data_IF_224094564711
#
_entry.id   IF_224094564711
#
_cell.length_a   1.000
_cell.length_b   1.000
_cell.length_c   1.000
_cell.angle_alpha   90.00
_cell.angle_beta   90.00
_cell.angle_gamma   90.00
#
_symmetry.space_group_name_H-M   'P 1'
#
loop_
_entity.id
_entity.type
_entity.pdbx_description
1 polymer ?
#
# COMPACT_ATOMS: atom_id res chain seq x y z
N UNK A 1 41.74 -95.73 35.88
CA UNK A 1 39.96 -95.80 35.67
C UNK A 1 39.54 -94.43 36.75
N UNK A 2 38.99 -93.15 35.86
CA UNK A 2 38.19 -92.93 35.36
C UNK A 2 37.08 -93.04 36.09
N UNK A 3 36.70 -92.45 36.47
CA UNK A 3 36.06 -90.99 35.86
C UNK A 3 35.38 -89.95 36.89
N UNK A 4 36.01 -88.34 36.64
CA UNK A 4 35.10 -87.31 36.07
C UNK A 4 33.94 -87.10 36.71
N UNK A 5 33.68 -86.11 37.79
CA UNK A 5 32.69 -85.19 37.92
C UNK A 5 33.10 -83.54 38.27
N UNK A 6 32.48 -82.89 36.87
CA UNK A 6 33.03 -82.06 36.73
C UNK A 6 31.23 -81.00 35.97
N UNK A 7 30.37 -80.09 36.62
CA UNK A 7 29.28 -79.95 36.07
C UNK A 7 29.55 -78.92 35.05
N UNK A 8 28.44 -78.32 34.10
CA UNK A 8 28.48 -77.83 32.62
C UNK A 8 28.22 -76.35 32.90
N UNK A 9 29.84 -75.61 32.24
CA UNK A 9 30.02 -74.68 31.76
C UNK A 9 28.58 -74.08 31.05
N UNK A 10 28.25 -72.94 31.40
CA UNK A 10 27.49 -72.16 30.44
C UNK A 10 27.80 -71.41 29.69
N UNK A 11 28.05 -71.71 28.05
CA UNK A 11 28.41 -70.41 27.10
C UNK A 11 27.80 -69.67 27.01
N UNK A 12 27.99 -67.82 26.99
CA UNK A 12 27.23 -67.14 26.26
C UNK A 12 28.03 -66.79 25.00
N UNK A 13 28.01 -66.57 24.20
CA UNK A 13 28.69 -65.97 23.09
C UNK A 13 27.67 -65.93 21.77
N UNK A 14 26.98 -65.04 21.71
CA UNK A 14 26.45 -64.30 20.20
C UNK A 14 27.06 -63.72 19.71
N UNK A 15 27.00 -64.55 17.65
CA UNK A 15 27.55 -63.88 17.19
C UNK A 15 26.94 -63.07 16.11
N UNK A 16 26.54 -61.78 16.42
CA UNK A 16 25.72 -61.26 15.36
C UNK A 16 26.10 -60.54 14.69
N UNK A 17 26.97 -60.89 13.41
CA UNK A 17 27.52 -60.75 11.79
C UNK A 17 26.67 -58.83 11.62
N UNK A 18 27.93 -57.96 12.36
CA UNK A 18 27.83 -56.96 11.50
C UNK A 18 28.35 -57.16 10.17
N UNK A 19 27.80 -56.51 9.05
CA UNK A 19 28.09 -57.09 7.64
C UNK A 19 27.98 -55.18 7.40
N UNK A 20 29.55 -54.84 7.62
CA UNK A 20 30.12 -53.58 7.09
C UNK A 20 29.54 -53.21 5.76
N UNK A 21 28.04 -52.13 5.24
CA UNK A 21 28.08 -51.81 4.16
C UNK A 21 28.44 -50.75 3.80
N UNK A 22 29.84 -51.01 2.83
CA UNK A 22 30.91 -49.87 2.38
C UNK A 22 30.16 -48.61 1.53
N UNK A 23 28.91 -49.02 1.71
CA UNK A 23 28.31 -47.57 0.45
C UNK A 23 27.36 -46.89 1.82
N UNK A 24 27.37 -47.34 2.97
CA UNK A 24 26.69 -46.51 3.73
C UNK A 24 26.93 -45.21 4.15
N UNK A 25 28.12 -44.62 4.10
CA UNK A 25 28.91 -43.51 4.46
C UNK A 25 29.15 -42.50 2.89
N UNK A 26 29.34 -43.20 2.23
CA UNK A 26 29.15 -42.14 1.09
C UNK A 26 27.86 -41.22 0.76
N UNK A 27 26.52 -42.32 0.97
CA UNK A 27 25.08 -41.96 0.74
C UNK A 27 24.74 -41.19 1.99
N UNK A 28 25.41 -41.51 2.89
CA UNK A 28 25.52 -40.51 4.16
C UNK A 28 25.77 -39.28 4.40
N UNK A 29 26.97 -38.98 3.50
CA UNK A 29 27.75 -37.87 3.26
C UNK A 29 26.78 -36.81 2.38
N UNK A 30 25.94 -37.75 0.99
CA UNK A 30 24.68 -36.60 0.48
C UNK A 30 24.07 -36.14 1.12
N UNK A 31 23.32 -37.34 2.06
CA UNK A 31 22.00 -37.05 2.83
C UNK A 31 22.63 -35.36 3.65
N UNK A 32 23.49 -35.69 4.64
CA UNK A 32 24.11 -34.05 4.62
C UNK A 32 24.44 -32.98 4.36
N UNK A 33 24.78 -33.16 3.05
CA UNK A 33 24.92 -32.35 2.16
C UNK A 33 23.43 -31.78 1.57
N UNK A 34 22.31 -32.65 0.93
CA UNK A 34 20.82 -32.10 0.90
C UNK A 34 20.54 -31.48 2.27
N UNK A 35 20.82 -31.83 3.03
CA UNK A 35 20.31 -31.50 4.02
C UNK A 35 20.69 -29.82 4.42
N UNK A 36 21.78 -29.94 4.50
CA UNK A 36 22.26 -28.33 4.70
C UNK A 36 21.96 -27.58 3.95
N UNK A 37 21.97 -28.23 2.61
CA UNK A 37 20.88 -27.57 1.21
C UNK A 37 19.92 -26.63 1.42
N UNK A 38 18.99 -27.99 2.07
CA UNK A 38 17.76 -27.42 2.25
C UNK A 38 17.26 -26.65 3.28
N UNK A 39 18.74 -26.48 4.44
CA UNK A 39 18.20 -25.70 5.66
C UNK A 39 18.43 -24.11 4.86
N UNK A 40 19.49 -23.87 4.20
CA UNK A 40 19.72 -22.74 3.66
C UNK A 40 18.89 -22.49 2.75
N UNK A 41 18.01 -22.79 1.73
CA UNK A 41 16.64 -23.11 1.09
C UNK A 41 15.76 -22.62 2.15
N UNK A 42 15.62 -22.86 3.06
CA UNK A 42 14.46 -22.71 4.07
C UNK A 42 14.89 -21.48 4.91
N UNK A 43 15.63 -21.13 4.98
CA UNK A 43 16.42 -19.79 5.79
C UNK A 43 16.01 -18.56 4.58
N UNK A 44 16.18 -18.99 3.33
CA UNK A 44 16.48 -17.56 2.60
C UNK A 44 14.84 -17.89 1.99
N UNK A 45 13.96 -18.71 2.16
CA UNK A 45 12.30 -18.70 1.98
C UNK A 45 11.65 -17.84 3.07
N UNK A 46 12.35 -18.16 4.57
CA UNK A 46 11.49 -17.49 5.06
C UNK A 46 11.59 -15.84 5.55
N UNK A 47 13.33 -15.59 5.03
CA UNK A 47 13.52 -14.52 4.98
C UNK A 47 12.70 -13.57 3.63
N UNK A 48 12.50 -14.15 2.55
CA UNK A 48 11.96 -13.51 1.71
C UNK A 48 10.38 -13.73 2.02
N UNK A 49 9.94 -14.35 2.65
CA UNK A 49 8.62 -14.63 2.96
C UNK A 49 8.40 -13.62 4.03
N UNK A 50 8.85 -13.44 4.72
CA UNK A 50 8.26 -12.59 5.59
C UNK A 50 8.79 -11.10 5.12
N UNK A 51 9.71 -10.62 4.04
CA UNK A 51 9.68 -9.45 2.87
C UNK A 51 8.84 -9.62 2.58
N UNK A 52 8.09 -10.27 1.64
CA UNK A 52 7.04 -10.71 0.78
C UNK A 52 5.69 -10.29 1.50
N UNK A 53 5.78 -10.03 3.28
CA UNK A 53 4.68 -9.89 4.08
C UNK A 53 4.71 -8.41 4.24
N UNK A 54 6.01 -8.13 3.87
CA UNK A 54 6.79 -6.58 4.75
C UNK A 54 6.11 -5.79 3.49
N UNK A 55 6.23 -6.12 1.95
CA UNK A 55 6.40 -5.36 0.64
C UNK A 55 4.67 -5.33 0.55
N UNK A 56 4.22 -4.40 1.27
CA UNK A 56 3.03 -3.57 1.14
C UNK A 56 2.80 -2.36 -0.11
N UNK A 57 4.33 -1.73 -0.42
CA UNK A 57 4.23 -1.19 -1.29
C UNK A 57 3.62 -0.89 -2.26
N UNK A 58 3.11 -1.74 -3.26
CA UNK A 58 2.13 -1.75 -4.24
C UNK A 58 0.69 -1.36 -3.58
N UNK A 59 0.26 -2.37 -2.68
CA UNK A 59 -1.18 -1.97 -1.56
C UNK A 59 -1.10 -0.26 -1.44
N UNK A 60 -0.04 0.04 -0.49
CA UNK A 60 0.26 1.50 -0.42
C UNK A 60 0.19 2.53 -1.52
N UNK A 61 0.70 2.03 -2.53
CA UNK A 61 0.77 2.81 -3.49
C UNK A 61 -0.73 3.02 -4.40
N UNK A 62 -1.33 1.42 -4.45
CA UNK A 62 -2.68 1.80 -5.15
C UNK A 62 -3.76 2.75 -3.87
N UNK A 63 -3.75 2.71 -2.75
CA UNK A 63 -4.57 3.36 -1.74
C UNK A 63 -4.24 5.04 -2.17
N UNK A 64 -2.85 4.86 -1.78
CA UNK A 64 -2.20 6.87 -2.63
C UNK A 64 -2.98 6.87 -4.08
N UNK A 65 -2.76 6.13 -4.84
CA UNK A 65 -3.58 6.49 -6.04
C UNK A 65 -4.93 7.03 -5.87
N UNK A 66 -5.82 5.72 -5.53
CA UNK A 66 -7.24 6.81 -4.73
C UNK A 66 -7.51 7.42 -4.38
N UNK A 67 -6.61 7.76 -2.92
CA UNK A 67 -6.65 9.05 -2.27
C UNK A 67 -6.10 10.33 -2.96
N UNK A 68 -5.33 10.21 -3.79
CA UNK A 68 -5.14 11.16 -4.59
C UNK A 68 -6.31 12.19 -5.06
N UNK A 69 -7.03 12.37 -5.48
CA UNK A 69 -7.86 12.90 -5.96
C UNK A 69 -8.38 13.89 -5.17
N UNK A 70 -8.68 13.44 -3.89
CA UNK A 70 -9.07 13.72 -2.39
C UNK A 70 -8.17 14.17 -1.84
N UNK A 71 -6.99 14.15 -1.26
CA UNK A 71 -6.07 14.39 -0.40
C UNK A 71 -5.25 15.97 -1.23
N UNK A 72 -5.25 15.93 -2.37
CA UNK A 72 -4.57 17.02 -3.20
C UNK A 72 -5.24 18.32 -2.87
N UNK A 73 -6.60 18.06 -2.22
CA UNK A 73 -7.40 19.41 -1.63
C UNK A 73 -7.53 19.62 -0.73
N UNK A 74 -6.60 19.20 0.52
CA UNK A 74 -6.69 18.94 1.79
C UNK A 74 -8.04 19.31 2.47
N UNK A 75 -8.33 17.61 2.21
CA UNK A 75 -9.95 17.64 3.00
C UNK A 75 -10.29 17.91 4.53
N UNK A 76 -11.14 18.56 5.08
CA UNK A 76 -11.69 18.74 6.26
C UNK A 76 -11.93 17.09 6.54
N UNK A 77 -12.09 16.77 8.11
CA UNK A 77 -12.03 15.64 8.42
C UNK A 77 -13.98 15.27 8.30
N UNK A 78 -14.20 14.11 8.35
CA UNK A 78 -15.73 13.87 7.73
C UNK A 78 -16.32 12.23 8.18
N UNK A 79 -17.19 12.06 8.69
CA UNK A 79 -17.33 10.67 9.12
C UNK A 79 -18.48 10.23 7.93
N UNK A 80 -19.37 10.92 7.42
CA UNK A 80 -19.83 10.64 5.92
C UNK A 80 -19.86 11.49 4.56
N UNK A 81 -19.71 11.15 3.59
CA UNK A 81 -19.63 11.49 2.55
C UNK A 81 -20.94 12.27 2.10
N UNK A 82 -22.30 12.48 2.93
CA UNK A 82 -23.35 13.22 3.04
C UNK A 82 -23.28 14.89 3.39
N UNK A 83 -22.45 14.89 4.39
CA UNK A 83 -22.16 15.99 4.88
C UNK A 83 -20.78 16.69 3.92
N UNK A 84 -20.08 16.40 3.21
CA UNK A 84 -19.20 17.32 2.48
C UNK A 84 -19.65 17.86 1.58
N UNK A 85 -18.84 19.22 1.41
CA UNK A 85 -19.28 20.58 0.67
C UNK A 85 -19.08 19.92 -0.58
N UNK A 86 -20.25 20.29 -1.57
CA UNK A 86 -20.46 19.57 -2.87
C UNK A 86 -19.04 20.34 -3.88
N UNK A 87 -18.86 21.00 -3.41
CA UNK A 87 -17.78 22.05 -4.33
C UNK A 87 -16.80 21.12 -4.11
N UNK A 88 -16.33 20.47 -3.07
CA UNK A 88 -14.86 19.65 -2.62
C UNK A 88 -15.52 18.25 -3.25
N UNK A 89 -16.60 17.71 -3.23
CA UNK A 89 -17.00 16.21 -3.76
C UNK A 89 -16.71 16.24 -5.45
N UNK A 90 -17.27 17.81 -6.20
CA UNK A 90 -17.21 17.69 -7.62
C UNK A 90 -15.77 18.37 -7.76
N UNK A 91 -15.03 18.85 -7.02
CA UNK A 91 -13.36 19.08 -7.55
C UNK A 91 -12.66 17.60 -7.31
N UNK A 92 -12.90 17.03 -5.95
CA UNK A 92 -11.81 15.76 -6.41
C UNK A 92 -12.71 14.69 -7.31
N UNK A 93 -13.59 14.68 -7.38
CA UNK A 93 -14.66 13.68 -8.81
C UNK A 93 -13.78 13.91 -9.63
N UNK A 94 -14.23 14.96 -10.34
CA UNK A 94 -13.20 15.65 -11.61
C UNK A 94 -11.54 15.22 -11.38
N UNK A 95 -11.05 15.58 -10.74
CA UNK A 95 -9.61 15.02 -10.59
C UNK A 95 -9.59 13.09 -10.38
N UNK A 96 -10.79 12.40 -9.93
CA UNK A 96 -10.13 11.30 -10.04
C UNK A 96 -10.78 10.88 -11.35
N UNK A 97 -11.56 11.31 -11.99
CA UNK A 97 -11.85 10.97 -13.55
C UNK A 97 -10.52 11.35 -15.07
N UNK A 98 -10.03 12.79 -14.12
CA UNK A 98 -8.41 12.91 -14.59
C UNK A 98 -7.17 12.09 -14.87
N UNK A 99 -7.67 11.66 -13.38
CA UNK A 99 -6.12 10.85 -12.47
C UNK A 99 -6.35 8.97 -12.87
N UNK A 100 -7.94 9.21 -13.40
CA UNK A 100 -7.83 7.84 -13.95
C UNK A 100 -7.94 6.91 -15.08
N UNK A 101 -8.38 5.60 -15.44
CA UNK A 101 -7.56 5.08 -16.42
C UNK A 101 -8.19 5.21 -18.09
N UNK A 102 -8.96 6.71 -17.81
CA UNK A 102 -9.77 6.95 -18.77
C UNK A 102 -9.04 8.30 -19.89
N UNK A 103 -8.49 8.84 -18.88
CA UNK A 103 -7.62 10.16 -19.08
C UNK A 103 -7.03 10.43 -20.77
N UNK A 104 -6.51 9.07 -20.70
CA UNK A 104 -6.14 9.03 -21.90
C UNK A 104 -7.48 9.29 -23.56
N UNK A 105 -8.27 9.12 -23.18
CA UNK A 105 -9.42 9.03 -24.00
C UNK A 105 -10.12 10.16 -24.10
N UNK A 106 -9.87 11.37 -23.35
CA UNK A 106 -9.93 12.46 -23.58
C UNK A 106 -9.08 13.43 -24.34
N UNK A 107 -10.44 14.62 -25.17
CA UNK A 107 -9.66 15.35 -26.06
C UNK A 107 -9.36 16.80 -25.71
N UNK A 108 -8.63 17.34 -26.43
CA UNK A 108 -8.40 18.66 -25.63
C UNK A 108 -8.81 19.63 -26.43
N UNK A 109 -9.39 20.71 -26.08
CA UNK A 109 -10.22 21.61 -26.91
C UNK A 109 -9.45 22.89 -27.97
N UNK A 110 -9.20 24.01 -28.53
CA UNK A 110 -8.36 24.65 -29.25
C UNK A 110 -7.41 25.38 -28.57
N UNK A 111 -7.82 25.05 -26.63
CA UNK A 111 -6.98 26.49 -26.17
C UNK A 111 -6.67 25.16 -25.39
N UNK A 112 -6.13 24.17 -25.46
CA UNK A 112 -5.53 23.13 -25.09
C UNK A 112 -5.89 22.58 -23.58
N UNK A 113 -7.57 22.90 -23.38
CA UNK A 113 -8.10 22.46 -21.88
C UNK A 113 -8.79 21.02 -22.51
N UNK A 114 -8.59 19.81 -21.61
CA UNK A 114 -8.81 18.48 -20.85
C UNK A 114 -10.63 18.73 -21.39
N UNK A 115 -11.37 18.04 -22.42
CA UNK A 115 -12.54 17.75 -22.76
C UNK A 115 -12.99 16.46 -21.46
N UNK A 116 -13.59 16.59 -20.44
CA UNK A 116 -14.03 15.83 -19.52
C UNK A 116 -15.55 15.99 -19.56
N UNK A 117 -16.71 14.48 -19.92
CA UNK A 117 -17.81 14.43 -19.52
C UNK A 117 -18.81 14.35 -18.36
N UNK A 118 -19.24 15.15 -17.70
CA UNK A 118 -19.74 15.01 -16.94
C UNK A 118 -20.51 13.74 -16.45
N UNK A 119 -20.67 12.72 -16.87
CA UNK A 119 -21.25 11.21 -16.70
C UNK A 119 -19.34 10.60 -16.48
N UNK A 120 -18.49 10.98 -16.64
CA UNK A 120 -17.78 10.39 -16.38
C UNK A 120 -16.95 11.03 -14.74
N UNK A 121 -17.03 12.24 -14.48
CA UNK A 121 -17.16 12.75 -13.18
C UNK A 121 -18.14 11.74 -12.36
N UNK A 122 -19.42 12.05 -12.77
CA UNK A 122 -20.46 10.88 -11.86
C UNK A 122 -20.10 9.64 -11.71
N UNK A 123 -19.55 9.00 -12.40
CA UNK A 123 -19.09 7.69 -12.26
C UNK A 123 -17.95 7.78 -10.97
N UNK A 124 -16.88 8.39 -11.62
CA UNK A 124 -16.07 8.68 -10.82
C UNK A 124 -16.50 9.09 -9.14
N UNK A 125 -17.47 10.00 -9.12
CA UNK A 125 -18.03 10.20 -7.60
C UNK A 125 -18.92 9.14 -7.02
N UNK A 126 -19.22 8.11 -7.67
CA UNK A 126 -19.81 7.09 -7.64
C UNK A 126 -18.95 6.13 -6.96
N UNK A 127 -17.93 5.84 -7.54
CA UNK A 127 -16.47 5.57 -7.38
C UNK A 127 -16.17 5.52 -5.69
N UNK A 128 -15.88 6.59 -5.64
CA UNK A 128 -15.33 7.18 -4.80
C UNK A 128 -16.33 7.27 -3.66
N UNK A 129 -17.27 7.50 -3.58
CA UNK A 129 -18.14 8.30 -2.43
C UNK A 129 -19.47 7.85 -2.31
N UNK A 130 -19.17 6.83 -3.25
CA UNK A 130 -20.57 5.76 -3.45
C UNK A 130 -21.72 6.54 -4.14
N UNK A 131 -22.80 5.53 -4.70
CA UNK A 131 -23.69 6.00 -5.54
C UNK A 131 -25.38 6.75 -5.01
N UNK A 132 -24.90 6.87 -3.61
CA UNK A 132 -26.45 7.98 -3.35
C UNK A 132 -25.60 8.96 -2.90
N UNK A 133 -24.32 9.50 -3.48
CA UNK A 133 -24.14 10.96 -3.06
C UNK A 133 -24.31 11.46 -4.70
N UNK A 134 -25.05 12.52 -4.69
CA UNK A 134 -25.43 13.24 -6.15
C UNK A 134 -24.55 14.69 -6.51
N UNK A 135 -23.69 14.83 -7.38
CA UNK A 135 -22.82 16.16 -7.60
C UNK A 135 -23.61 17.53 -7.96
N UNK A 136 -23.54 18.09 -7.75
CA UNK A 136 -23.94 19.57 -8.18
C UNK A 136 -22.51 20.22 -9.23
N UNK A 137 -23.19 19.95 -10.47
CA UNK A 137 -22.61 20.22 -11.61
C UNK A 137 -22.39 21.70 -11.68
N UNK A 138 -20.98 22.52 -11.78
CA UNK A 138 -21.01 23.82 -11.79
C UNK A 138 -19.60 24.47 -12.09
N UNK A 139 -19.19 25.60 -13.32
CA UNK A 139 -17.97 26.09 -12.76
C UNK A 139 -17.01 26.79 -11.68
N UNK A 140 -16.19 26.16 -11.69
CA UNK A 140 -15.10 26.64 -10.23
C UNK A 140 -13.88 27.31 -10.59
N UNK A 141 -13.44 27.80 -9.87
CA UNK A 141 -12.10 28.49 -10.08
C UNK A 141 -11.14 27.85 -9.04
N UNK A 142 -10.03 26.87 -9.04
CA UNK A 142 -8.97 26.75 -8.51
C UNK A 142 -7.74 27.48 -8.27
N UNK A 143 -7.28 27.82 -7.06
CA UNK A 143 -5.86 28.89 -7.23
C UNK A 143 -6.36 30.03 -7.30
N UNK A 144 -7.67 30.76 -7.83
CA UNK A 144 -7.98 32.01 -8.10
C UNK A 144 -7.53 32.47 -9.70
N UNK A 145 -6.88 31.22 -10.24
CA UNK A 145 -6.44 31.54 -11.63
C UNK A 145 -6.95 29.79 -12.83
N UNK A 146 -6.91 28.74 -11.96
CA UNK A 146 -7.49 28.03 -13.29
C UNK A 146 -8.76 27.99 -13.13
N UNK A 147 -9.41 28.17 -14.33
CA UNK A 147 -11.37 27.89 -14.26
C UNK A 147 -11.61 26.91 -15.12
N UNK A 148 -12.24 26.27 -14.40
CA UNK A 148 -12.67 24.28 -14.95
C UNK A 148 -14.06 25.24 -15.35
N UNK A 149 -14.61 25.30 -16.36
CA UNK A 149 -15.49 25.83 -17.37
C UNK A 149 -16.67 24.43 -17.96
N UNK A 150 -18.10 24.85 -16.90
CA UNK A 150 -18.57 23.28 -17.05
C UNK A 150 -20.04 24.12 -18.32
N UNK A 151 -19.85 23.47 -19.53
CA UNK A 151 -20.67 23.39 -20.49
C UNK A 151 -22.16 22.75 -20.15
N UNK A 152 -23.00 23.50 -20.04
CA UNK A 152 -24.80 22.79 -19.40
C UNK A 152 -25.34 22.26 -20.55
N UNK A 153 -25.04 22.43 -22.32
CA UNK A 153 -25.59 22.44 -23.23
C UNK A 153 -25.00 20.57 -23.29
N UNK A 154 -23.53 20.48 -23.65
CA UNK A 154 -22.71 19.53 -23.60
C UNK A 154 -22.13 19.20 -22.79
N UNK A 155 -22.71 19.60 -21.55
CA UNK A 155 -22.43 18.38 -20.35
C UNK A 155 -21.26 18.31 -20.29
N UNK A 156 -20.15 18.75 -20.41
CA UNK A 156 -18.68 18.92 -20.37
C UNK A 156 -17.96 19.91 -20.15
N UNK A 157 -16.87 18.68 -19.23
CA UNK A 157 -15.78 20.41 -18.44
C UNK A 157 -14.86 20.54 -19.66
N UNK A 158 -14.30 21.57 -19.27
CA UNK A 158 -13.53 22.10 -19.58
C UNK A 158 -12.17 22.63 -18.88
N UNK A 159 -11.31 21.75 -19.07
CA UNK A 159 -10.01 21.73 -17.44
C UNK A 159 -9.00 22.27 -18.39
N UNK A 160 -8.52 22.96 -17.89
CA UNK A 160 -7.25 23.79 -18.10
C UNK A 160 -6.18 22.69 -17.39
N UNK A 161 -4.97 22.77 -18.53
CA UNK A 161 -3.41 22.06 -18.24
C UNK A 161 -2.73 22.81 -17.78
N UNK A 162 -2.90 23.59 -16.73
CA UNK A 162 -2.22 24.50 -15.59
C UNK A 162 -1.25 23.83 -14.61
N UNK A 163 -0.37 24.52 -13.94
CA UNK A 163 0.38 23.75 -13.28
C UNK A 163 0.34 23.56 -12.04
N UNK A 164 0.94 22.96 -11.24
CA UNK A 164 0.77 22.00 -10.02
C UNK A 164 -0.85 22.74 -8.88
N UNK A 165 -1.54 22.12 -9.06
CA UNK A 165 -3.27 22.47 -8.45
C UNK A 165 -2.85 21.41 -7.32
N UNK A 166 -2.55 19.97 -6.51
CA UNK A 166 -2.44 19.61 -5.26
C UNK A 166 -1.05 20.10 -4.52
N UNK A 167 -1.88 21.10 -3.33
CA UNK A 167 -0.88 20.85 -2.37
C UNK A 167 -0.04 20.21 -1.32
N UNK A 168 -0.37 18.77 -1.45
CA UNK A 168 -0.03 17.49 -0.84
C UNK A 168 0.03 16.49 -1.82
N UNK A 169 0.64 15.27 -1.81
CA UNK A 169 0.79 14.03 -1.98
C UNK A 169 0.38 13.08 -0.81
N UNK A 170 -0.31 12.30 -1.48
CA UNK A 170 -0.18 11.02 -0.42
C UNK A 170 1.01 10.47 0.55
N UNK A 171 1.11 9.89 1.19
CA UNK A 171 2.25 8.78 1.84
C UNK A 171 1.34 7.76 2.34
N UNK A 172 0.85 6.60 2.16
CA UNK A 172 0.56 5.53 3.00
C UNK A 172 1.43 4.76 4.10
N UNK A 173 1.38 5.43 5.11
CA UNK A 173 2.01 4.78 6.18
C UNK A 173 1.94 3.35 6.39
N UNK A 174 0.49 3.26 6.82
CA UNK A 174 0.38 2.19 7.00
C UNK A 174 -1.49 1.66 6.85
N UNK A 175 -1.89 0.78 6.48
CA UNK A 175 -2.95 -0.13 6.08
C UNK A 175 -3.25 -1.17 7.22
N UNK A 176 -4.23 -1.14 7.39
CA UNK A 176 -5.53 -2.21 8.35
C UNK A 176 -6.47 -2.33 7.93
N UNK A 177 -6.75 -3.77 7.37
CA UNK A 177 -8.13 -4.36 6.83
C UNK A 177 -8.82 -4.89 8.23
N UNK A 178 -10.11 -4.54 8.32
CA UNK A 178 -11.01 -5.16 8.61
C UNK A 178 -12.36 -5.69 8.11
N UNK A 179 -12.17 -6.87 7.66
CA UNK A 179 -13.24 -7.26 6.83
C UNK A 179 -13.57 -6.36 5.62
N UNK A 180 -14.31 -6.07 5.24
CA UNK A 180 -14.10 -4.57 3.85
C UNK A 180 -13.86 -3.79 4.05
N UNK A 181 -13.89 -3.19 5.23
CA UNK A 181 -13.54 -1.82 5.43
C UNK A 181 -11.41 -1.92 5.18
N UNK A 182 -11.44 -0.71 5.19
CA UNK A 182 -9.32 -0.30 4.85
C UNK A 182 -9.13 0.58 5.95
N UNK A 183 -8.92 0.77 6.73
CA UNK A 183 -8.42 2.52 7.72
C UNK A 183 -6.90 2.79 7.45
N UNK A 184 -6.49 3.75 6.60
CA UNK A 184 -5.41 3.94 6.07
C UNK A 184 -4.76 4.86 7.34
N UNK A 185 -4.11 5.22 7.72
CA UNK A 185 -2.59 6.58 8.04
C UNK A 185 -1.82 7.17 7.13
N UNK A 186 -2.16 7.97 6.75
CA UNK A 186 -2.20 9.23 5.51
C UNK A 186 -1.18 9.91 5.70
N UNK A 187 0.10 10.17 5.58
CA UNK A 187 0.71 11.11 5.87
C UNK A 187 0.65 12.13 4.59
N UNK A 188 0.67 13.53 4.86
CA UNK A 188 0.52 14.90 4.06
C UNK A 188 2.06 15.16 3.05
N UNK A 189 2.61 14.90 2.45
CA UNK A 189 3.79 15.51 1.81
C UNK A 189 3.56 16.84 0.96
N UNK A 190 4.25 17.66 1.40
CA UNK A 190 4.18 18.70 0.36
C UNK A 190 5.31 18.88 -0.65
N UNK A 191 5.18 19.35 -1.53
CA UNK A 191 5.89 19.48 -2.78
C UNK A 191 7.43 19.42 -2.35
N UNK A 192 8.30 18.65 -3.03
CA UNK A 192 9.67 18.95 -3.09
C UNK A 192 10.16 20.20 -3.72
N UNK A 193 10.41 21.05 -3.12
CA UNK A 193 10.95 22.62 -3.37
C UNK A 193 12.40 22.58 -2.47
N UNK A 194 12.98 23.39 -3.35
CA UNK A 194 14.77 23.49 -2.45
C UNK A 194 14.62 23.81 -0.81
N UNK A 195 13.55 24.38 -0.33
CA UNK A 195 13.34 24.27 1.22
C UNK A 195 13.29 23.31 1.81
N UNK A 196 12.53 22.50 1.21
CA UNK A 196 11.93 20.80 1.88
C UNK A 196 13.06 19.97 1.66
N UNK A 197 13.84 20.19 0.12
CA UNK A 197 15.22 19.34 0.24
C UNK A 197 15.87 19.77 1.82
N UNK A 198 16.07 20.42 2.13
CA UNK A 198 16.75 20.60 3.09
C UNK A 198 16.74 20.57 4.28
N UNK A 199 15.34 19.99 4.64
CA UNK A 199 14.34 19.89 5.80
C UNK A 199 14.03 18.30 5.81
N UNK A 200 14.54 16.89 4.59
CA UNK A 200 14.74 16.01 4.15
C UNK A 200 14.89 15.53 5.32
N UNK A 201 14.55 14.48 5.63
CA UNK A 201 15.01 13.52 6.78
C UNK A 201 16.72 13.28 6.92
N UNK A 202 17.27 12.39 7.34
CA UNK A 202 18.45 12.14 7.05
C UNK A 202 19.13 10.98 6.19
N UNK A 203 17.88 10.80 5.35
CA UNK A 203 18.01 9.64 4.68
C UNK A 203 17.04 10.19 3.18
N UNK A 204 16.83 11.88 3.32
CA UNK A 204 16.56 12.70 2.12
C UNK A 204 15.24 12.07 1.81
N UNK A 205 14.11 11.68 2.68
CA UNK A 205 12.78 10.89 2.48
C UNK A 205 12.01 12.67 2.81
N UNK A 206 11.04 12.65 2.00
CA UNK A 206 9.87 14.22 2.79
C UNK A 206 9.47 13.52 3.92
N UNK A 207 9.46 14.56 4.39
CA UNK A 207 8.67 14.41 5.98
C UNK A 207 7.41 14.50 5.63
N UNK A 208 6.07 14.11 6.24
CA UNK A 208 5.12 14.71 6.28
C UNK A 208 4.60 15.70 7.40
N UNK A 209 4.04 16.32 6.75
CA UNK A 209 3.61 17.79 7.36
C UNK A 209 2.77 17.65 8.13
N UNK A 210 1.48 16.27 8.18
CA UNK A 210 0.60 15.89 8.77
C UNK A 210 0.08 14.33 8.86
N UNK A 211 -0.46 13.77 9.82
CA UNK A 211 -1.38 12.97 9.36
C UNK A 211 -2.74 12.54 9.61
N UNK A 212 -3.44 11.76 8.88
CA UNK A 212 -4.91 11.66 9.21
C UNK A 212 -5.25 10.05 8.30
N UNK A 213 -6.83 9.70 9.18
CA UNK A 213 -7.08 8.45 9.20
C UNK A 213 -8.23 8.11 8.21
N UNK A 214 -8.14 7.99 6.86
CA UNK A 214 -9.00 7.75 5.81
C UNK A 214 -9.47 6.28 5.95
N UNK A 215 -10.63 5.84 5.43
CA UNK A 215 -11.12 4.73 5.59
C UNK A 215 -12.19 4.45 4.51
N UNK A 216 -11.73 3.32 3.94
CA UNK A 216 -12.30 3.02 2.58
C UNK A 216 -13.30 2.06 2.76
N UNK A 217 -13.96 1.65 2.31
CA UNK A 217 -14.71 0.36 1.73
C UNK A 217 -14.47 -0.61 0.98
N UNK A 218 -14.12 -1.50 0.75
CA UNK A 218 -14.42 -2.47 -1.24
C UNK A 218 -15.64 -2.38 -1.22
N UNK A 219 -16.03 -2.36 -2.23
CA UNK A 219 -17.24 -2.21 -2.96
C UNK A 219 -16.92 -3.28 -4.01
N UNK A 220 -16.91 -4.55 -4.55
CA UNK A 220 -16.66 -5.86 -5.47
C UNK A 220 -15.36 -5.54 -5.60
N UNK A 221 -14.87 -4.58 -7.12
CA UNK A 221 -13.42 -4.26 -7.62
C UNK A 221 -13.56 -2.53 -7.43
N UNK A 222 -13.48 -2.01 -6.39
CA UNK A 222 -13.43 -0.73 -6.04
C UNK A 222 -13.52 -0.13 -4.78
N UNK A 223 -12.99 0.85 -4.34
CA UNK A 223 -12.86 1.52 -2.97
C UNK A 223 -13.70 2.62 -2.92
N UNK A 224 -14.88 2.94 -1.91
CA UNK A 224 -15.15 3.90 -1.73
C UNK A 224 -14.77 4.31 -0.25
N UNK A 225 -14.47 5.94 -0.30
CA UNK A 225 -13.60 6.82 0.77
C UNK A 225 -15.62 6.88 1.84
N UNK A 226 -15.35 6.34 2.91
CA UNK A 226 -16.60 6.32 3.95
C UNK A 226 -15.92 7.62 5.11
N UNK A 227 -14.58 7.82 5.61
CA UNK A 227 -14.40 8.63 6.59
C UNK A 227 -13.29 9.31 6.40
N UNK A 228 -12.77 10.18 6.76
CA UNK A 228 -12.00 10.94 7.15
C UNK A 228 -11.33 11.62 8.39
N UNK A 229 -10.39 11.33 9.57
CA UNK A 229 -10.58 11.91 10.81
C UNK A 229 -8.89 12.20 11.04
N UNK A 230 -8.87 12.99 12.15
CA UNK A 230 -7.53 13.39 12.74
C UNK A 230 -7.16 12.19 13.23
N UNK A 231 -5.72 11.89 13.21
CA UNK A 231 -5.00 11.17 13.63
C UNK A 231 -4.70 11.52 15.28
N UNK A 232 -5.27 10.45 16.15
CA UNK A 232 -5.26 10.73 17.44
C UNK A 232 -3.75 11.42 18.13
N UNK A 233 -3.66 12.21 19.03
CA UNK A 233 -2.64 12.51 18.80
C UNK A 233 -1.56 12.22 19.87
N UNK A 234 -2.06 11.10 20.84
CA UNK A 234 -1.52 10.14 21.59
C UNK A 234 -0.56 9.32 20.75
N UNK A 235 -0.89 8.97 19.42
CA UNK A 235 -0.16 8.04 18.41
C UNK A 235 0.79 8.33 17.73
N UNK A 236 0.54 9.91 17.54
CA UNK A 236 1.38 10.54 17.31
C UNK A 236 3.54 10.16 16.97
N UNK A 237 3.73 10.00 18.86
CA UNK A 237 5.27 9.65 19.01
C UNK A 237 5.64 8.05 18.41
N UNK A 238 4.46 6.83 18.77
CA UNK A 238 4.48 5.80 18.34
C UNK A 238 5.24 5.32 16.55
N UNK A 239 4.56 6.54 16.23
CA UNK A 239 4.13 6.95 14.09
C UNK A 239 5.87 7.33 14.15
N UNK A 240 6.52 8.08 14.59
CA UNK A 240 7.50 9.01 14.04
C UNK A 240 8.79 7.91 14.81
N UNK A 241 8.68 6.74 15.77
CA UNK A 241 9.34 5.85 15.91
C UNK A 241 9.27 4.78 14.88
N UNK A 242 8.21 4.00 14.80
CA UNK A 242 7.82 3.23 13.67
C UNK A 242 8.26 3.51 12.46
N UNK A 243 8.69 4.94 12.13
CA UNK A 243 8.89 5.39 10.55
C UNK A 243 10.18 5.14 10.26
N UNK A 244 11.15 5.54 11.37
CA UNK A 244 12.51 5.43 11.76
C UNK A 244 12.89 4.18 11.85
N UNK A 245 12.31 3.06 12.39
CA UNK A 245 12.92 1.81 12.61
C UNK A 245 12.45 1.30 11.24
N UNK A 246 11.38 1.34 10.27
CA UNK A 246 11.36 1.01 9.08
C UNK A 246 12.11 1.79 7.96
N UNK A 247 12.44 2.82 8.01
CA UNK A 247 13.45 3.34 7.34
C UNK A 247 14.77 2.51 7.64
N UNK A 248 15.44 2.28 8.89
CA UNK A 248 16.68 1.92 9.59
C UNK A 248 16.22 0.42 8.77
N UNK A 249 15.48 -0.05 8.35
CA UNK A 249 15.83 -1.70 8.11
C UNK A 249 15.47 -1.95 6.91
N UNK A 250 15.39 -1.14 6.08
CA UNK A 250 16.04 -0.77 4.34
C UNK A 250 17.50 -1.06 4.15
N UNK A 251 18.18 -2.11 4.08
CA UNK A 251 19.56 -1.95 3.92
C UNK A 251 19.52 -1.16 2.50
N UNK A 252 20.32 0.18 2.76
CA UNK A 252 21.23 0.97 1.47
C UNK A 252 21.72 0.18 0.38
N UNK A 253 21.38 0.45 -0.71
CA UNK A 253 21.68 0.19 -2.03
C UNK A 253 22.97 0.23 -2.64
#
# INVERSE_FOLDING_TARGET
MEKTNQAPRRDPAEGLHYRKNKYAAPVGGIFLFLAAVGLVAVGIFCVRFTQSLLDNTREKQKFEQIITPVLMFDPLPFESPSDVNPLFLLQSSLWSAMLGEKRASYQEDPLERVMVPASDVDVACARLYGPDVKLEHQTFTINYVDNYVYDEETRTYYVPVTGQVGMYTPSVERVVKKGDVYTLTVGYLQPTTAWTQATADKDGKPEADKYMIYELKKVKDHYQLTAIRDLPSELLPEYGQQVQADSAAQPAA
#
